data_IF_105508946731
#
_entry.id   IF_105508946731
#
_cell.length_a   1.000
_cell.length_b   1.000
_cell.length_c   1.000
_cell.angle_alpha   90.00
_cell.angle_beta   90.00
_cell.angle_gamma   90.00
#
_symmetry.space_group_name_H-M   'P 1'
#
loop_
_entity.id
_entity.type
_entity.pdbx_description
1 polymer ?
#
# COMPACT_ATOMS: atom_id res chain seq x y z
N UNK A 1 5.99 -13.73 -35.69
CA UNK A 1 5.37 -14.69 -34.27
C UNK A 1 4.07 -15.41 -35.13
N UNK A 2 3.74 -16.69 -34.77
CA UNK A 2 2.24 -17.31 -34.69
C UNK A 2 1.29 -16.55 -33.95
N UNK A 3 0.26 -16.46 -33.89
CA UNK A 3 -1.00 -16.01 -33.22
C UNK A 3 -0.75 -15.99 -31.57
N UNK A 4 -0.63 -18.17 -31.69
CA UNK A 4 -0.91 -18.48 -30.86
C UNK A 4 0.12 -18.35 -29.19
N UNK A 5 1.58 -18.13 -30.19
CA UNK A 5 2.94 -17.81 -29.29
C UNK A 5 2.76 -15.86 -28.93
N UNK A 6 2.22 -15.37 -29.56
CA UNK A 6 2.26 -13.96 -28.81
C UNK A 6 0.82 -13.75 -27.88
N UNK A 7 0.07 -14.77 -28.02
CA UNK A 7 -0.94 -14.61 -27.05
C UNK A 7 -0.12 -15.61 -26.29
N UNK A 8 0.24 -16.03 -25.48
CA UNK A 8 0.98 -17.07 -24.52
C UNK A 8 2.42 -16.45 -24.11
N UNK A 9 2.93 -15.38 -24.68
CA UNK A 9 4.17 -14.55 -24.23
C UNK A 9 3.04 -13.21 -23.41
N UNK A 10 1.73 -12.85 -24.32
CA UNK A 10 0.94 -11.85 -23.34
C UNK A 10 0.69 -12.22 -21.72
N UNK A 11 0.08 -13.10 -22.24
CA UNK A 11 0.00 -14.26 -20.34
C UNK A 11 0.69 -14.07 -19.65
N UNK A 12 2.04 -14.59 -20.49
CA UNK A 12 3.48 -14.78 -19.71
C UNK A 12 3.50 -13.50 -18.57
N UNK A 13 3.34 -11.98 -19.64
CA UNK A 13 4.04 -10.99 -18.98
C UNK A 13 2.30 -10.69 -18.08
N UNK A 14 1.23 -10.61 -17.78
CA UNK A 14 0.22 -10.32 -17.33
C UNK A 14 0.10 -11.32 -15.90
N UNK A 15 0.77 -12.14 -15.77
CA UNK A 15 1.07 -13.68 -15.08
C UNK A 15 2.40 -12.97 -14.19
N UNK A 16 2.89 -12.40 -14.71
CA UNK A 16 4.64 -12.18 -14.25
C UNK A 16 4.00 -10.72 -13.21
N UNK A 17 3.32 -9.86 -13.84
CA UNK A 17 2.80 -8.53 -13.78
C UNK A 17 2.68 -8.60 -12.27
N UNK A 18 1.37 -9.41 -12.50
CA UNK A 18 0.39 -9.94 -11.46
C UNK A 18 0.70 -10.24 -10.07
N UNK A 19 1.89 -11.23 -10.16
CA UNK A 19 2.71 -11.60 -9.35
C UNK A 19 3.82 -10.77 -8.96
N UNK A 20 4.30 -10.13 -9.82
CA UNK A 20 5.52 -8.80 -9.57
C UNK A 20 4.96 -7.48 -8.55
N UNK A 21 3.60 -7.44 -8.63
CA UNK A 21 2.73 -6.19 -7.82
C UNK A 21 2.33 -6.79 -6.28
N UNK A 22 2.67 -8.25 -6.25
CA UNK A 22 2.56 -8.46 -4.90
C UNK A 22 3.65 -8.07 -3.92
N UNK A 23 4.80 -8.54 -4.90
CA UNK A 23 5.96 -8.34 -4.07
C UNK A 23 6.79 -7.31 -3.91
N UNK A 24 6.45 -6.53 -4.91
CA UNK A 24 6.54 -5.06 -4.82
C UNK A 24 5.47 -4.28 -3.61
N UNK A 25 4.51 -4.98 -3.16
CA UNK A 25 3.83 -4.33 -2.11
C UNK A 25 4.72 -4.75 -0.53
N UNK A 26 5.58 -5.76 -0.81
CA UNK A 26 6.41 -5.92 0.42
C UNK A 26 7.40 -4.65 1.07
N UNK A 27 8.56 -4.57 0.31
CA UNK A 27 9.38 -3.20 0.41
C UNK A 27 8.44 -2.09 0.05
N UNK A 28 7.42 -1.38 -0.19
CA UNK A 28 6.23 -0.77 -0.06
C UNK A 28 5.63 -0.84 1.41
N UNK A 29 5.02 -1.78 2.22
CA UNK A 29 4.69 -1.29 3.40
C UNK A 29 5.86 -1.58 4.31
N UNK A 30 7.04 -2.03 4.29
CA UNK A 30 8.37 -1.90 5.13
C UNK A 30 8.57 -0.24 5.19
N UNK A 31 8.56 0.12 3.81
CA UNK A 31 9.00 1.76 3.69
C UNK A 31 7.47 2.95 4.83
N UNK A 32 6.59 2.32 4.54
CA UNK A 32 5.41 3.13 5.28
C UNK A 32 5.36 2.76 6.41
N UNK A 33 5.48 1.71 7.55
CA UNK A 33 6.38 1.56 8.60
C UNK A 33 7.24 2.69 9.87
N UNK A 34 8.16 2.52 8.97
CA UNK A 34 9.33 4.07 9.40
C UNK A 34 8.96 5.62 9.08
N UNK A 35 8.27 5.46 8.04
CA UNK A 35 7.16 6.82 7.36
C UNK A 35 6.07 7.36 8.55
N UNK A 36 5.25 5.88 9.13
CA UNK A 36 4.19 6.25 9.73
C UNK A 36 4.58 6.94 11.34
N UNK A 37 5.68 5.71 11.37
CA UNK A 37 6.43 6.31 12.98
C UNK A 37 7.29 7.75 12.87
N UNK A 38 8.25 8.06 11.97
CA UNK A 38 8.46 9.60 11.92
C UNK A 38 7.30 10.30 12.05
N UNK A 39 6.23 10.17 11.46
CA UNK A 39 4.91 10.42 11.16
C UNK A 39 4.05 10.89 13.03
N UNK A 40 3.66 10.04 13.47
CA UNK A 40 3.59 9.62 14.81
C UNK A 40 4.59 10.52 16.06
N UNK A 41 6.08 10.06 15.47
CA UNK A 41 6.98 11.13 16.77
C UNK A 41 7.15 12.62 16.26
N UNK A 42 6.98 13.12 15.20
CA UNK A 42 6.95 14.30 14.48
C UNK A 42 5.76 14.91 14.95
N UNK A 43 5.79 16.01 16.10
CA UNK A 43 5.10 16.72 16.50
C UNK A 43 4.42 18.04 15.39
N UNK A 44 5.00 17.75 14.34
CA UNK A 44 4.33 18.81 13.26
C UNK A 44 3.43 18.35 12.09
N UNK A 45 3.33 17.00 12.65
CA UNK A 45 1.94 16.31 11.80
C UNK A 45 0.95 15.81 13.17
N UNK A 46 -0.33 15.95 12.77
CA UNK A 46 -1.02 14.75 13.45
C UNK A 46 -0.71 13.75 13.85
N UNK A 47 -0.76 13.08 15.24
CA UNK A 47 -0.52 11.57 14.96
C UNK A 47 -1.54 10.43 14.56
N UNK A 48 -2.61 11.06 14.63
CA UNK A 48 -3.85 10.38 13.39
C UNK A 48 -3.30 10.15 12.14
N UNK A 49 -2.71 10.69 11.24
CA UNK A 49 -2.11 10.30 10.13
C UNK A 49 -1.29 9.48 10.41
N UNK A 50 -0.48 9.50 11.16
CA UNK A 50 0.78 8.09 11.76
C UNK A 50 -0.01 6.90 12.41
N UNK A 51 -0.96 6.86 12.86
CA UNK A 51 -1.55 5.82 13.11
C UNK A 51 -2.46 5.12 11.64
N UNK A 52 -2.93 6.07 10.88
CA UNK A 52 -3.68 5.71 9.90
C UNK A 52 -2.73 4.99 9.01
N UNK A 53 -1.09 5.55 8.62
CA UNK A 53 -0.10 4.84 7.68
C UNK A 53 0.52 3.32 7.93
N UNK A 54 0.20 3.65 9.82
CA UNK A 54 0.60 1.98 9.92
C UNK A 54 -0.58 0.98 10.31
N UNK A 55 -1.88 1.38 10.23
CA UNK A 55 -3.02 0.74 9.80
C UNK A 55 -2.74 0.10 8.31
N UNK A 56 -2.02 1.16 7.39
CA UNK A 56 -2.46 0.48 6.10
C UNK A 56 -1.01 -0.04 6.05
N UNK A 57 -0.01 0.10 6.81
CA UNK A 57 0.79 -1.14 6.55
C UNK A 57 0.62 -2.85 6.68
N UNK A 58 -0.33 -2.50 8.13
CA UNK A 58 -1.27 -3.82 7.89
C UNK A 58 -2.03 -4.33 7.21
N UNK A 59 -2.60 -3.70 7.09
CA UNK A 59 -4.19 -3.77 5.38
C UNK A 59 -2.95 -4.57 4.84
N UNK A 60 -1.76 -3.77 4.48
CA UNK A 60 -0.84 -4.26 3.48
C UNK A 60 -0.26 -5.97 3.39
N UNK A 61 0.10 -5.77 4.87
CA UNK A 61 0.63 -7.12 5.04
C UNK A 61 -0.26 -8.48 5.20
N UNK A 62 -1.40 -8.20 5.78
CA UNK A 62 -2.72 -9.30 5.66
C UNK A 62 -2.96 -9.23 4.05
N UNK A 63 -3.12 -8.62 2.99
CA UNK A 63 -3.40 -8.83 1.63
C UNK A 63 -2.10 -9.70 0.96
N UNK A 64 -0.85 -8.91 1.49
CA UNK A 64 0.26 -9.92 1.31
C UNK A 64 0.01 -11.87 1.54
N UNK A 65 0.23 -11.73 2.97
CA UNK A 65 -0.21 -12.54 3.83
C UNK A 65 -1.24 -13.52 3.11
N UNK A 66 -2.01 -13.19 2.52
CA UNK A 66 -3.58 -13.61 2.20
C UNK A 66 -3.46 -14.18 1.20
N UNK A 67 -3.10 -12.97 -0.30
CA UNK A 67 -2.50 -14.04 -1.44
C UNK A 67 -1.43 -14.98 -1.30
N UNK A 68 -0.61 -15.27 -0.47
CA UNK A 68 0.30 -16.55 -0.26
C UNK A 68 -0.39 -17.59 0.24
N UNK A 69 -1.49 -17.65 1.43
CA UNK A 69 -1.68 -18.68 2.18
C UNK A 69 -3.30 -18.98 1.45
N UNK A 70 -3.79 -17.98 1.27
CA UNK A 70 -5.68 -17.68 1.18
C UNK A 70 -6.07 -17.33 -0.36
N UNK A 71 -5.50 -18.09 -1.73
CA UNK A 71 -5.97 -17.10 -2.95
C UNK A 71 -7.04 -16.89 -3.06
N UNK A 72 -7.78 -17.75 -2.63
CA UNK A 72 -9.31 -18.07 -2.78
C UNK A 72 -10.44 -17.15 -2.13
N UNK A 73 -9.57 -16.84 -1.17
CA UNK A 73 -10.62 -15.36 -0.13
C UNK A 73 -9.71 -14.02 -1.03
N UNK A 74 -10.83 -13.63 -1.51
CA UNK A 74 -10.78 -11.84 -1.96
C UNK A 74 -11.42 -10.99 -0.96
N UNK A 75 -12.36 -11.59 -0.08
CA UNK A 75 -13.34 -10.51 0.90
C UNK A 75 -12.31 -9.25 1.44
N UNK A 76 -11.18 -9.90 2.19
CA UNK A 76 -10.57 -9.09 3.02
C UNK A 76 -10.03 -7.87 2.28
N UNK A 77 -9.40 -8.47 1.00
CA UNK A 77 -8.70 -7.06 0.02
C UNK A 77 -9.23 -5.82 0.00
N UNK A 78 -10.69 -5.99 0.14
CA UNK A 78 -11.22 -4.63 -0.42
C UNK A 78 -11.00 -3.74 1.15
N UNK A 79 -11.23 -4.19 2.53
CA UNK A 79 -11.47 -3.41 3.44
C UNK A 79 -9.58 -2.71 3.40
N UNK A 80 -8.64 -3.46 3.35
CA UNK A 80 -7.24 -2.76 3.21
C UNK A 80 -6.99 -2.27 2.31
N UNK A 81 -7.44 -2.40 1.07
CA UNK A 81 -7.42 -1.30 0.14
C UNK A 81 -7.76 0.11 0.23
N UNK A 82 -9.33 0.05 1.12
CA UNK A 82 -9.99 1.31 1.33
C UNK A 82 -9.16 1.73 2.37
N UNK A 83 -8.53 1.34 3.68
CA UNK A 83 -7.78 1.72 4.98
C UNK A 83 -6.31 2.91 4.38
N UNK A 84 -6.18 1.91 3.22
CA UNK A 84 -4.71 2.44 2.47
C UNK A 84 -4.92 4.09 1.86
N UNK A 85 -6.04 3.83 1.14
CA UNK A 85 -6.66 4.70 0.52
C UNK A 85 -7.24 6.22 0.89
N UNK A 86 -7.57 6.04 2.10
CA UNK A 86 -8.10 7.10 3.24
C UNK A 86 -6.61 7.41 3.84
N UNK A 87 -5.57 6.65 4.15
CA UNK A 87 -4.60 6.78 4.58
C UNK A 87 -3.66 7.88 3.82
N UNK A 88 -3.49 7.16 2.67
CA UNK A 88 -2.86 8.35 1.76
C UNK A 88 -3.65 9.68 1.00
N UNK A 89 -4.87 10.00 1.00
CA UNK A 89 -5.59 10.92 0.77
C UNK A 89 -5.11 11.87 2.25
N UNK A 90 -5.65 11.33 3.18
CA UNK A 90 -5.48 11.73 4.92
C UNK A 90 -4.13 12.80 4.63
N UNK A 91 -3.04 12.06 4.29
CA UNK A 91 -1.80 12.73 4.28
C UNK A 91 -1.77 14.07 3.26
N UNK A 92 -1.62 13.23 2.35
CA UNK A 92 -1.77 14.23 0.79
C UNK A 92 -2.43 15.32 1.17
N UNK A 93 -3.42 15.25 1.79
CA UNK A 93 -4.44 16.64 1.78
C UNK A 93 -4.13 17.48 2.77
N UNK A 94 -4.07 16.91 3.84
CA UNK A 94 -3.24 17.68 5.03
C UNK A 94 -2.03 18.44 4.89
N UNK A 95 -0.92 17.60 3.85
CA UNK A 95 0.93 18.24 3.18
C UNK A 95 0.30 19.38 2.61
N UNK A 96 -1.07 18.88 1.79
CA UNK A 96 -1.48 20.18 0.88
C UNK A 96 -2.08 21.57 1.47
N UNK A 97 -2.70 21.45 2.60
CA UNK A 97 -3.77 22.51 3.04
C UNK A 97 -2.57 22.92 4.08
N UNK A 98 -2.10 22.76 4.62
CA UNK A 98 -1.66 22.97 6.02
C UNK A 98 0.23 22.84 5.97
N UNK A 99 0.81 22.00 4.89
CA UNK A 99 1.90 21.87 5.16
C UNK A 99 2.63 21.38 6.37
N UNK A 100 3.75 21.47 6.83
CA UNK A 100 5.03 21.49 7.66
C UNK A 100 4.41 23.00 8.56
N UNK A 101 3.52 23.13 9.17
CA UNK A 101 3.51 24.04 10.28
C UNK A 101 4.47 24.26 11.18
N UNK A 102 5.74 24.95 11.00
CA UNK A 102 6.92 25.32 11.85
C UNK A 102 6.24 25.90 12.95
N UNK A 103 5.82 24.85 14.17
CA UNK A 103 5.82 25.22 15.34
C UNK A 103 7.21 25.72 15.64
N UNK A 104 7.55 26.97 15.99
CA UNK A 104 8.69 27.77 16.76
C UNK A 104 8.49 27.23 18.26
#
# INVERSE_FOLDING_TARGET
>A
FRPDQLQAQAMLFINLYKNGSVIAQIPYGVWLFPLGYLVFKSRFLPKILGILLIADFFGLLIFVIQRFLLPGYEVISYPSSAVGFIAEISLSLWLLIKGVKDQK
#
